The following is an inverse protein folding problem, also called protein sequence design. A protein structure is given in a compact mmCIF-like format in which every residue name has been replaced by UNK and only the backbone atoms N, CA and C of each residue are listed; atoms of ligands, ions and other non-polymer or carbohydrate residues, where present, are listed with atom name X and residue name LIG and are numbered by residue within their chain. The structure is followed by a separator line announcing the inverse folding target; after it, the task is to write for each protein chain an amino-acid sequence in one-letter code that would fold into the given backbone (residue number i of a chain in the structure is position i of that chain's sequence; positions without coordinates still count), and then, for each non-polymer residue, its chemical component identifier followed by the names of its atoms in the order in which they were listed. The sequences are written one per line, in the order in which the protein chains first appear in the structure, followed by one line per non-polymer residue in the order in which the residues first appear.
data_IF_768200501175
#
_entry.id   IF_768200501175
#
_cell.length_a   1.000
_cell.length_b   1.000
_cell.length_c   1.000
_cell.angle_alpha   90.00
_cell.angle_beta   90.00
_cell.angle_gamma   90.00
#
_symmetry.space_group_name_H-M   'P 1'
#
loop_
_entity.id
_entity.type
_entity.pdbx_description
1 polymer ?
#
# COMPACT_ATOMS: atom_id res chain seq x y z
N UNK A 1 3.05 14.12 21.41
CA UNK A 1 3.16 13.07 21.43
C UNK A 1 1.94 12.56 21.36
N UNK A 2 0.89 11.80 20.04
CA UNK A 2 -0.06 11.32 19.99
C UNK A 2 -0.34 10.06 19.85
N UNK A 3 -0.96 9.32 20.45
CA UNK A 3 -1.38 7.84 20.21
C UNK A 3 -2.47 7.91 19.00
N UNK A 4 -2.75 6.88 18.31
CA UNK A 4 -3.52 6.69 16.89
C UNK A 4 -4.30 5.08 17.28
N UNK A 5 -5.15 4.68 17.71
CA UNK A 5 -5.36 3.57 18.22
C UNK A 5 -6.24 3.00 16.63
N UNK A 6 -6.25 1.60 16.31
CA UNK A 6 -6.74 1.33 15.02
C UNK A 6 -8.14 1.34 14.56
N UNK A 7 -8.89 0.70 16.05
CA UNK A 7 -9.79 1.03 15.74
C UNK A 7 -11.21 2.19 15.41
N UNK A 8 -10.08 3.30 15.79
CA UNK A 8 -10.22 5.14 15.18
C UNK A 8 -10.41 5.33 13.59
N UNK A 9 -9.80 4.43 12.98
CA UNK A 9 -9.14 4.89 11.71
C UNK A 9 -10.33 4.56 10.80
N UNK A 10 -10.84 5.59 9.99
CA UNK A 10 -11.50 5.31 9.07
C UNK A 10 -11.30 4.47 7.74
N UNK A 11 -12.09 3.17 7.57
CA UNK A 11 -11.57 2.28 6.50
C UNK A 11 -11.86 3.30 4.54
N UNK A 12 -11.01 3.40 4.16
CA UNK A 12 -11.77 4.63 2.46
C UNK A 12 -11.63 3.12 1.74
N UNK A 13 -12.75 3.16 1.10
CA UNK A 13 -12.60 1.64 -0.33
C UNK A 13 -11.81 2.20 -0.83
N UNK A 14 -11.39 1.41 -2.03
CA UNK A 14 -10.54 2.00 -3.18
C UNK A 14 -11.31 2.27 -4.67
N UNK A 15 -11.02 3.18 -5.87
CA UNK A 15 -12.39 2.89 -6.43
C UNK A 15 -12.42 1.87 -7.39
N UNK A 16 -11.35 1.06 -7.34
CA UNK A 16 -11.17 -0.27 -8.00
C UNK A 16 -12.06 -1.42 -7.30
N UNK A 17 -12.42 -1.43 -6.01
CA UNK A 17 -12.93 -2.17 -5.11
C UNK A 17 -12.51 -3.38 -4.60
N UNK A 18 -10.96 -3.12 -5.14
CA UNK A 18 -9.81 -4.13 -4.63
C UNK A 18 -9.00 -4.10 -3.34
N UNK A 19 -9.54 -3.52 -2.75
CA UNK A 19 -9.20 -2.93 -0.98
C UNK A 19 -9.96 -2.24 -0.68
N UNK A 20 -9.24 -1.35 0.96
CA UNK A 20 -9.29 -0.43 1.58
C UNK A 20 -8.01 -0.16 1.98
N UNK A 21 -7.78 1.55 2.54
CA UNK A 21 -6.95 2.49 3.31
C UNK A 21 -7.16 2.93 4.40
N UNK A 22 -7.07 2.76 5.66
CA UNK A 22 -6.62 2.94 6.71
C UNK A 22 -5.76 4.32 6.33
N UNK A 23 -5.80 5.55 6.74
CA UNK A 23 -4.83 6.60 6.78
C UNK A 23 -4.57 6.66 7.97
N UNK A 24 -2.87 6.31 8.90
CA UNK A 24 -2.63 7.05 9.69
C UNK A 24 -2.28 8.43 10.11
N UNK A 25 -1.50 8.54 9.46
CA UNK A 25 -0.85 10.13 9.21
C UNK A 25 -0.87 10.67 7.54
N UNK A 26 -0.98 11.80 7.80
CA UNK A 26 -0.26 12.93 6.69
C UNK A 26 0.48 13.62 6.64
N UNK A 27 1.09 14.13 6.00
CA UNK A 27 1.62 16.08 6.27
C UNK A 27 1.96 16.45 4.69
N UNK A 28 1.17 17.78 4.04
CA UNK A 28 0.49 18.23 5.92
C UNK A 28 -0.60 17.58 5.65
N UNK A 29 -1.47 17.96 6.92
CA UNK A 29 -2.62 17.50 7.44
C UNK A 29 -3.62 17.96 6.13
N UNK A 30 -4.32 16.96 6.25
CA UNK A 30 -5.46 16.45 4.89
C UNK A 30 -5.17 16.81 3.49
N UNK A 31 -3.91 16.98 3.60
CA UNK A 31 -3.48 16.93 2.04
C UNK A 31 -4.11 16.25 1.02
N UNK A 32 -3.98 16.23 0.31
CA UNK A 32 -4.85 15.36 -0.82
C UNK A 32 -3.57 13.87 -1.29
N UNK A 33 -3.95 12.94 -2.24
CA UNK A 33 -2.86 11.91 -2.29
C UNK A 33 -1.84 12.92 -3.42
N UNK A 34 -2.00 13.22 -3.91
CA UNK A 34 -1.12 14.23 -5.00
C UNK A 34 -0.33 15.32 -4.70
N UNK A 35 -0.50 15.54 -3.31
CA UNK A 35 0.35 17.00 -2.70
C UNK A 35 0.75 16.75 -1.35
N UNK A 36 0.67 15.40 -0.89
CA UNK A 36 1.19 15.45 0.39
C UNK A 36 2.88 14.68 0.02
N UNK A 37 3.91 15.67 1.08
CA UNK A 37 5.54 15.25 1.46
C UNK A 37 5.22 13.69 2.05
N UNK A 38 4.56 13.56 3.13
CA UNK A 38 4.76 12.03 3.37
C UNK A 38 2.95 11.40 4.22
N UNK A 39 3.16 10.31 3.68
CA UNK A 39 1.69 9.23 4.20
C UNK A 39 2.17 8.12 4.86
N UNK A 40 1.35 7.85 5.86
CA UNK A 40 1.68 6.84 6.46
C UNK A 40 0.12 5.97 6.41
N UNK A 41 -0.34 4.94 5.82
CA UNK A 41 -0.95 4.05 5.89
C UNK A 41 -1.56 2.55 6.12
N UNK A 42 -2.09 1.72 6.25
CA UNK A 42 -2.68 0.69 6.53
C UNK A 42 -3.66 0.17 5.29
N UNK A 43 -3.15 -0.83 4.43
CA UNK A 43 -3.91 -1.20 3.23
C UNK A 43 -4.28 -2.80 3.65
N UNK A 44 -5.46 -2.79 3.20
CA UNK A 44 -6.16 -4.41 3.30
C UNK A 44 -5.87 -4.66 1.74
N UNK A 45 -5.85 -5.84 0.77
CA UNK A 45 -5.83 -5.69 -0.42
C UNK A 45 -6.63 -7.08 -0.61
N UNK A 46 -7.56 -6.83 -0.90
CA UNK A 46 -8.73 -8.10 -0.94
C UNK A 46 -8.71 -8.63 -2.65
N UNK A 47 -8.19 -7.96 -3.60
CA UNK A 47 -7.91 -8.65 -5.29
C UNK A 47 -6.75 -8.34 -5.55
N UNK A 48 -6.09 -8.81 -6.46
CA UNK A 48 -4.92 -9.08 -7.49
C UNK A 48 -4.98 -7.37 -8.57
N UNK A 49 -4.41 -6.77 -8.82
CA UNK A 49 -4.65 -5.64 -9.48
C UNK A 49 -3.39 -4.70 -9.46
N UNK A 50 -4.04 -3.20 -9.95
CA UNK A 50 -2.92 -2.76 -10.15
C UNK A 50 -2.69 -1.64 -8.81
N UNK A 51 -1.14 -0.96 -8.15
CA UNK A 51 -1.18 0.35 -7.53
C UNK A 51 -1.68 1.18 -8.08
N UNK A 52 -1.91 2.47 -7.15
CA UNK A 52 -2.02 3.52 -7.64
C UNK A 52 -0.23 4.31 -7.67
N UNK A 53 -0.31 4.99 -8.41
CA UNK A 53 1.33 5.79 -9.15
C UNK A 53 1.25 6.76 -8.30
N UNK A 54 2.52 7.00 -7.53
CA UNK A 54 2.69 8.87 -6.60
C UNK A 54 4.19 9.01 -7.03
N UNK A 55 4.12 9.76 -8.57
CA UNK A 55 5.30 10.46 -8.79
C UNK A 55 6.24 11.12 -7.88
N UNK A 56 7.71 10.58 -7.78
CA UNK A 56 8.31 11.36 -6.83
C UNK A 56 8.40 11.61 -5.32
N UNK A 57 7.68 9.94 -5.26
CA UNK A 57 7.50 9.91 -3.36
C UNK A 57 8.39 8.39 -3.79
N UNK A 58 8.98 7.96 -2.79
CA UNK A 58 9.76 6.69 -2.18
C UNK A 58 8.79 6.18 -1.35
N UNK A 59 8.57 4.86 -1.87
CA UNK A 59 7.33 4.39 -0.91
C UNK A 59 7.88 3.07 -0.38
N UNK A 60 7.65 2.63 0.79
CA UNK A 60 7.95 1.53 1.81
C UNK A 60 6.79 0.73 1.71
N UNK A 61 6.76 -0.38 1.66
CA UNK A 61 6.03 -1.54 1.68
C UNK A 61 6.10 -2.11 2.97
N UNK A 62 5.26 -3.09 3.75
CA UNK A 62 5.66 -4.26 4.88
C UNK A 62 4.33 -5.17 4.60
N UNK A 63 4.26 -6.06 4.25
CA UNK A 63 3.40 -7.68 4.83
C UNK A 63 3.10 -7.24 6.33
N UNK A 64 1.81 -6.72 6.70
CA UNK A 64 1.25 -7.00 8.25
C UNK A 64 1.19 -8.46 8.49
N UNK A 65 -0.37 -9.02 7.84
CA UNK A 65 -0.64 -10.17 7.72
C UNK A 65 -0.64 -10.83 6.77
N UNK A 66 -1.41 -12.11 6.60
CA UNK A 66 -2.08 -12.85 5.43
C UNK A 66 -1.01 -13.54 4.04
N UNK A 67 -1.36 -14.28 3.32
CA UNK A 67 -0.25 -14.48 2.46
C UNK A 67 0.35 -13.98 2.01
N UNK A 68 0.34 -12.84 1.79
CA UNK A 68 0.97 -11.69 1.02
C UNK A 68 1.17 -11.64 -0.77
N UNK A 69 2.01 -11.02 -1.37
CA UNK A 69 1.52 -11.06 -3.01
C UNK A 69 3.14 -10.60 -3.74
N UNK A 70 2.79 -11.09 -4.69
CA UNK A 70 4.10 -10.97 -5.65
C UNK A 70 3.87 -9.81 -6.64
N UNK A 71 4.60 -8.66 -6.24
CA UNK A 71 4.66 -7.04 -6.99
C UNK A 71 5.21 -7.74 -8.19
N UNK A 72 4.67 -7.30 -9.44
CA UNK A 72 5.37 -7.31 -11.15
C UNK A 72 5.79 -5.53 -11.66
N UNK A 73 7.02 -5.38 -12.42
CA UNK A 73 7.05 -3.65 -12.20
C UNK A 73 7.03 -4.27 -13.69
N UNK A 74 6.94 -3.10 -14.15
CA UNK A 74 7.12 -2.65 -16.22
C UNK A 74 8.28 -3.05 -16.54
N UNK A 75 9.68 -2.95 -15.67
CA UNK A 75 11.19 -3.17 -16.42
C UNK A 75 11.22 -4.92 -16.26
N UNK A 76 10.40 -5.59 -15.30
CA UNK A 76 10.55 -7.15 -15.52
C UNK A 76 11.12 -7.84 -14.27
N UNK A 77 11.24 -6.46 -13.05
CA UNK A 77 11.69 -6.58 -11.65
C UNK A 77 10.31 -7.32 -10.99
N UNK A 78 10.38 -8.33 -10.43
CA UNK A 78 9.47 -9.06 -9.91
C UNK A 78 10.16 -9.35 -8.21
N UNK A 79 9.29 -9.00 -6.91
CA UNK A 79 9.49 -9.27 -5.55
C UNK A 79 8.13 -9.77 -4.77
N UNK A 80 8.78 -10.56 -4.19
CA UNK A 80 7.27 -11.61 -3.74
C UNK A 80 7.76 -10.55 -2.13
N UNK A 81 6.88 -10.28 -2.08
CA UNK A 81 6.38 -9.47 -0.65
C UNK A 81 5.34 -10.34 0.44
N UNK A 82 5.94 -11.78 0.50
CA UNK A 82 5.57 -12.60 1.62
C UNK A 82 5.93 -13.00 2.71
N UNK A 83 7.23 -12.20 3.17
CA UNK A 83 7.73 -12.41 4.63
C UNK A 83 6.93 -11.76 5.45
N UNK A 84 6.00 -11.82 6.71
CA UNK A 84 6.02 -10.69 7.48
C UNK A 84 6.54 -9.64 8.15
N UNK A 85 6.46 -8.54 8.47
CA UNK A 85 7.30 -7.55 9.12
C UNK A 85 8.65 -7.14 8.30
N UNK A 86 9.25 -7.66 7.07
CA UNK A 86 9.87 -7.36 6.02
C UNK A 86 9.66 -6.27 5.10
N UNK A 87 10.77 -5.33 5.17
CA UNK A 87 10.20 -4.01 4.51
C UNK A 87 10.91 -3.84 3.03
N UNK A 88 9.94 -3.53 2.12
CA UNK A 88 10.32 -3.49 0.53
C UNK A 88 10.29 -2.00 0.08
N UNK A 89 11.36 -1.49 -0.59
CA UNK A 89 11.58 0.00 -0.84
C UNK A 89 11.46 -0.32 -2.85
N UNK A 90 10.37 0.66 -2.82
CA UNK A 90 10.48 0.97 -4.59
C UNK A 90 10.29 2.58 -4.86
N UNK A 91 10.26 3.24 -6.07
CA UNK A 91 9.80 4.13 -6.50
C UNK A 91 8.33 4.61 -6.74
N UNK A 92 7.96 5.49 -6.52
CA UNK A 92 6.13 5.48 -6.08
C UNK A 92 5.99 5.79 -7.74
N UNK A 93 6.59 6.40 -8.74
CA UNK A 93 6.70 6.18 -10.16
C UNK A 93 6.31 5.40 -10.62
N UNK A 94 6.77 4.07 -10.11
CA UNK A 94 6.56 2.75 -11.01
C UNK A 94 5.50 2.01 -10.89
N UNK A 95 5.20 1.93 -12.20
CA UNK A 95 4.12 0.89 -12.56
C UNK A 95 3.95 -0.44 -11.80
N UNK A 96 3.29 -0.61 -10.87
CA UNK A 96 3.76 -2.06 -10.27
C UNK A 96 2.09 -2.63 -10.31
N UNK A 97 1.97 -4.03 -10.59
CA UNK A 97 0.51 -5.17 -10.66
C UNK A 97 0.68 -5.96 -9.14
N UNK A 98 0.10 -6.16 -8.46
CA UNK A 98 0.33 -7.02 -7.31
C UNK A 98 -0.71 -8.48 -7.48
N UNK A 99 -0.47 -9.21 -7.77
CA UNK A 99 -0.51 -10.52 -7.34
C UNK A 99 -0.96 -11.33 -6.12
N UNK A 100 -1.83 -11.47 -5.73
CA UNK A 100 -2.58 -12.52 -4.26
C UNK A 100 -1.80 -13.61 -4.36
N UNK A 101 -0.58 -13.98 -3.08
CA UNK A 101 -0.02 -15.15 -3.07
C UNK A 101 -1.12 -16.45 -2.94
N UNK A 102 -2.13 -16.07 -1.99
CA UNK A 102 -3.43 -17.21 -1.83
C UNK A 102 -4.33 -16.83 -2.55
N UNK A 103 -4.83 -17.89 -2.89
CA UNK A 103 -6.60 -17.92 -3.48
C UNK A 103 -7.06 -17.22 -2.21
N UNK A 104 -8.41 -16.46 -3.00
CA UNK A 104 -9.29 -15.92 -2.18
C UNK A 104 -10.07 -17.13 -1.80
N UNK A 105 -9.92 -17.36 -0.27
CA UNK A 105 -11.04 -18.65 0.22
C UNK A 105 -12.06 -18.06 0.40
#
# INVERSE_FOLDING_TARGET
MKLISFDDLVATPWKNGGGVTRELACWPAGAALDDFLWRISIAEVNRSGPFSVFPGVDRVITLLEGDGMQLSFADGERHALTTPLLPYRFCGERNVNAQLAGAAS
#
